data_IF_472157866826
#
_entry.id   IF_472157866826
#
_cell.length_a   1.000
_cell.length_b   1.000
_cell.length_c   1.000
_cell.angle_alpha   90.00
_cell.angle_beta   90.00
_cell.angle_gamma   90.00
#
_symmetry.space_group_name_H-M   'P 1'
#
loop_
_entity.id
_entity.type
_entity.pdbx_description
1 polymer ?
#
# COMPACT_ATOMS: atom_id res chain seq x y z
N UNK A 1 16.64 -3.50 32.01
CA UNK A 1 15.43 -3.19 31.62
C UNK A 1 15.56 -4.74 30.53
N UNK A 2 14.62 -5.30 30.43
CA UNK A 2 14.51 -6.39 29.42
C UNK A 2 13.99 -5.72 28.31
N UNK A 3 14.31 -6.18 27.00
CA UNK A 3 14.59 -5.32 25.62
C UNK A 3 12.67 -5.17 25.32
N UNK A 4 11.96 -6.18 26.09
CA UNK A 4 10.62 -6.16 25.47
C UNK A 4 9.88 -4.75 26.41
N UNK A 5 10.70 -4.29 27.47
CA UNK A 5 10.22 -2.64 27.59
C UNK A 5 10.33 -1.55 26.32
N UNK A 6 10.59 -2.18 25.42
CA UNK A 6 10.52 -0.85 24.43
C UNK A 6 9.32 -1.07 23.84
N UNK A 7 8.98 -1.98 23.82
CA UNK A 7 7.43 -2.50 22.91
C UNK A 7 6.31 -0.89 23.82
N UNK A 8 6.72 -0.80 25.12
CA UNK A 8 5.61 0.33 25.85
C UNK A 8 6.89 1.11 25.90
N UNK A 9 7.56 1.54 24.97
CA UNK A 9 8.11 3.11 24.76
C UNK A 9 7.23 3.82 23.88
N UNK A 10 7.10 5.24 24.09
CA UNK A 10 6.30 6.08 23.52
C UNK A 10 6.90 5.95 22.03
N UNK A 11 6.17 6.19 21.20
CA UNK A 11 6.77 6.28 19.29
C UNK A 11 7.59 7.43 19.35
N UNK A 12 7.97 8.50 19.89
CA UNK A 12 8.74 9.59 20.04
C UNK A 12 9.48 9.23 20.90
N UNK A 13 10.06 8.71 21.58
CA UNK A 13 11.15 8.32 22.13
C UNK A 13 12.00 7.15 21.63
N UNK A 14 11.43 7.15 20.68
CA UNK A 14 12.68 5.88 19.73
C UNK A 14 12.39 5.93 18.47
N UNK A 15 12.94 5.92 18.09
CA UNK A 15 13.80 5.86 16.28
C UNK A 15 12.90 5.01 15.26
N UNK A 16 11.91 5.47 14.80
CA UNK A 16 10.79 5.47 13.67
C UNK A 16 10.97 6.07 12.64
N UNK A 17 11.59 5.06 11.53
CA UNK A 17 11.39 5.93 10.29
C UNK A 17 9.55 6.31 9.96
N UNK A 18 9.81 7.85 9.43
CA UNK A 18 8.54 7.96 8.93
C UNK A 18 7.42 8.81 10.18
N UNK A 19 7.86 8.51 11.56
CA UNK A 19 7.23 9.78 12.70
C UNK A 19 7.95 11.02 12.54
N UNK A 20 7.12 11.64 12.68
CA UNK A 20 7.83 13.35 12.51
C UNK A 20 6.79 13.51 13.56
N UNK A 21 7.78 15.15 14.00
CA UNK A 21 6.83 15.89 14.88
C UNK A 21 5.38 16.72 14.48
N UNK A 22 5.13 16.68 13.16
CA UNK A 22 3.74 16.99 12.32
C UNK A 22 2.67 15.72 12.12
N UNK A 23 3.53 14.72 12.33
CA UNK A 23 2.33 13.66 12.42
C UNK A 23 2.50 12.88 13.76
N UNK A 24 3.22 13.13 15.04
CA UNK A 24 2.87 12.24 16.12
C UNK A 24 2.17 12.79 16.50
N UNK A 25 1.10 14.32 16.73
CA UNK A 25 -0.20 13.99 17.19
C UNK A 25 -1.13 13.28 16.59
N UNK A 26 -1.25 13.38 15.01
CA UNK A 26 -1.99 12.53 14.89
C UNK A 26 -2.45 11.33 15.04
N UNK A 27 -0.91 10.64 15.26
CA UNK A 27 -1.06 9.15 15.67
C UNK A 27 -1.36 8.63 16.82
N UNK A 28 -1.53 9.67 17.72
CA UNK A 28 -1.56 9.95 19.22
C UNK A 28 -3.35 9.95 19.39
N UNK A 29 -3.96 10.98 18.02
CA UNK A 29 -5.82 10.79 18.23
C UNK A 29 -5.76 9.64 17.31
N UNK A 30 -5.34 8.51 16.94
CA UNK A 30 -5.66 7.34 16.70
C UNK A 30 -5.61 6.10 17.99
N UNK A 31 -5.08 6.74 18.50
CA UNK A 31 -4.87 6.04 20.09
C UNK A 31 -3.12 5.37 20.25
N UNK A 32 -2.22 5.69 18.61
CA UNK A 32 -0.79 5.19 18.67
C UNK A 32 -0.08 6.18 19.81
N UNK A 33 0.26 6.12 20.72
CA UNK A 33 1.57 5.90 21.79
C UNK A 33 2.34 5.26 21.98
N UNK A 34 2.77 4.50 21.74
CA UNK A 34 3.57 3.34 21.95
C UNK A 34 4.01 2.25 20.40
N UNK A 35 4.64 1.81 20.80
CA UNK A 35 5.64 0.65 19.53
C UNK A 35 4.38 -0.39 19.58
N UNK A 36 3.88 -0.90 20.66
CA UNK A 36 2.63 -1.67 20.67
C UNK A 36 1.30 -1.20 20.22
N UNK A 37 1.24 0.14 20.38
CA UNK A 37 0.16 0.49 19.33
C UNK A 37 -0.13 0.47 18.69
N UNK A 38 1.08 0.86 18.06
CA UNK A 38 1.46 0.56 16.25
C UNK A 38 1.58 -0.25 15.93
N UNK A 39 1.73 -1.80 16.70
CA UNK A 39 1.82 -2.55 15.98
C UNK A 39 0.11 -3.41 16.33
N UNK A 40 0.01 -3.40 17.31
CA UNK A 40 -2.04 -3.85 17.70
C UNK A 40 -2.95 -2.29 16.33
N UNK A 41 -2.20 -1.60 15.90
CA UNK A 41 -2.92 -0.88 15.34
C UNK A 41 -4.13 -1.48 13.83
N UNK A 42 -4.45 -2.71 14.15
CA UNK A 42 -4.80 -3.54 12.79
C UNK A 42 -5.30 -2.62 11.63
N UNK A 43 -5.30 -3.18 10.43
CA UNK A 43 -6.12 -2.62 9.39
C UNK A 43 -7.65 -2.82 9.39
N UNK A 44 -8.39 -2.48 9.01
CA UNK A 44 -9.66 -2.22 8.76
C UNK A 44 -10.69 -3.63 7.44
N UNK A 45 -9.37 -3.16 6.51
CA UNK A 45 -9.68 -3.52 5.62
C UNK A 45 -8.70 -4.21 4.37
N UNK A 46 -8.79 -4.89 3.79
CA UNK A 46 -7.54 -5.19 2.77
C UNK A 46 -8.13 -4.54 1.31
N UNK A 47 -7.56 -4.07 0.50
CA UNK A 47 -7.65 -3.67 -0.80
C UNK A 47 -6.29 -5.15 -1.48
N UNK A 48 -7.55 -5.85 -2.61
CA UNK A 48 -6.82 -6.40 -2.97
C UNK A 48 -6.28 -6.18 -4.31
N UNK A 49 -5.31 -5.54 -5.02
CA UNK A 49 -4.49 -5.14 -6.24
C UNK A 49 -3.86 -6.70 -7.33
N UNK A 50 -4.18 -7.47 -6.95
CA UNK A 50 -4.30 -8.50 -7.82
C UNK A 50 -4.88 -8.70 -8.91
N UNK A 51 -5.35 -7.86 -9.39
CA UNK A 51 -6.44 -7.48 -10.33
C UNK A 51 -5.14 -7.19 -11.76
N UNK A 52 -4.47 -7.90 -12.00
CA UNK A 52 -3.59 -8.20 -13.37
C UNK A 52 -4.28 -8.72 -14.30
N UNK A 53 -4.57 -7.39 -15.30
CA UNK A 53 -5.53 -7.67 -16.74
C UNK A 53 -4.75 -6.70 -18.40
N UNK A 54 -5.15 -7.40 -19.41
CA UNK A 54 -4.83 -6.44 -20.78
C UNK A 54 -6.22 -5.53 -20.89
N UNK A 55 -5.47 -4.54 -21.40
CA UNK A 55 -6.40 -3.05 -21.36
C UNK A 55 -8.00 -3.74 -22.38
N UNK A 56 -8.00 -5.02 -22.91
CA UNK A 56 -8.69 -5.05 -23.89
C UNK A 56 -10.28 -6.39 -22.81
N UNK A 57 -9.53 -6.79 -21.78
CA UNK A 57 -10.13 -7.56 -20.55
C UNK A 57 -10.61 -6.42 -19.54
N UNK A 58 -10.70 -5.32 -19.79
CA UNK A 58 -11.23 -4.28 -18.73
C UNK A 58 -12.66 -3.99 -18.61
N UNK A 59 -13.52 -3.90 -17.58
CA UNK A 59 -14.47 -3.81 -17.26
C UNK A 59 -15.10 -2.37 -16.90
N UNK A 60 -16.07 -1.98 -16.44
CA UNK A 60 -16.17 -0.53 -16.29
C UNK A 60 -16.25 -1.10 -14.10
N UNK A 61 -15.96 0.11 -14.18
CA UNK A 61 -15.90 0.71 -12.39
C UNK A 61 -14.99 -0.56 -11.58
N UNK A 62 -14.17 -1.69 -12.23
CA UNK A 62 -13.52 -1.95 -11.69
C UNK A 62 -11.72 -1.60 -11.26
N UNK A 63 -11.16 -2.26 -10.18
CA UNK A 63 -9.89 -1.69 -10.16
C UNK A 63 -8.89 -2.25 -10.50
N UNK A 64 -7.92 -2.46 -11.58
CA UNK A 64 -7.16 -3.04 -12.25
C UNK A 64 -5.66 -2.54 -12.13
N UNK A 65 -4.65 -3.66 -12.13
CA UNK A 65 -3.14 -3.27 -12.58
C UNK A 65 -2.97 -3.34 -14.22
N UNK A 66 -2.53 -2.74 -15.18
CA UNK A 66 -1.85 -2.58 -16.34
C UNK A 66 -0.97 -2.16 -16.53
N UNK A 67 -0.27 -2.92 -17.21
CA UNK A 67 1.74 -3.09 -17.36
C UNK A 67 1.28 -2.42 -19.23
N UNK A 68 1.95 -1.41 -19.44
CA UNK A 68 2.04 -0.91 -21.10
C UNK A 68 2.93 0.12 -20.91
N UNK A 69 3.39 0.04 -22.02
CA UNK A 69 3.81 2.08 -22.96
C UNK A 69 2.93 2.79 -22.56
N UNK A 70 3.68 4.05 -22.39
CA UNK A 70 3.12 5.76 -22.80
C UNK A 70 3.75 5.85 -24.23
N UNK A 71 2.59 6.16 -24.82
CA UNK A 71 2.49 6.18 -26.58
C UNK A 71 2.51 7.54 -26.92
N UNK A 72 1.56 8.40 -25.68
CA UNK A 72 1.17 10.05 -25.92
C UNK A 72 1.01 10.54 -24.31
N UNK A 73 1.61 11.98 -24.47
CA UNK A 73 1.43 12.40 -23.41
C UNK A 73 1.16 13.83 -23.66
N UNK A 74 -0.03 14.28 -23.00
CA UNK A 74 -0.41 15.49 -23.27
C UNK A 74 -0.40 16.75 -21.58
N UNK A 75 -0.37 17.67 -21.79
CA UNK A 75 -0.45 18.74 -20.56
C UNK A 75 -1.07 19.92 -21.06
N UNK A 76 -2.80 19.44 -20.27
CA UNK A 76 -3.94 20.12 -20.70
C UNK A 76 -4.03 21.26 -19.18
N UNK A 77 -5.04 22.19 -19.46
CA UNK A 77 -5.21 23.04 -18.33
C UNK A 77 -7.02 22.55 -18.46
N UNK A 78 -7.56 22.06 -17.04
CA UNK A 78 -8.91 21.99 -17.07
C UNK A 78 -9.84 23.31 -17.53
N UNK A 79 -11.03 23.39 -17.47
CA UNK A 79 -11.52 24.41 -17.46
C UNK A 79 -11.39 25.33 -15.90
N UNK A 80 -11.21 24.63 -15.07
CA UNK A 80 -10.64 25.91 -13.82
C UNK A 80 -9.42 25.90 -13.55
N UNK A 81 -8.96 26.04 -14.52
CA UNK A 81 -7.15 26.30 -14.34
C UNK A 81 -6.50 25.21 -13.53
N UNK A 82 -6.67 23.88 -13.59
CA UNK A 82 -6.26 23.02 -12.66
C UNK A 82 -5.32 22.35 -13.81
N UNK A 83 -3.78 21.76 -13.29
CA UNK A 83 -2.93 21.39 -14.07
C UNK A 83 -4.02 20.17 -14.27
N UNK A 84 -3.68 19.04 -15.39
CA UNK A 84 -4.04 17.98 -15.97
C UNK A 84 -3.04 17.59 -17.04
N UNK A 85 -2.48 16.35 -15.91
CA UNK A 85 -1.26 15.77 -17.22
C UNK A 85 -2.37 14.41 -17.77
N UNK A 86 -2.53 14.27 -19.38
CA UNK A 86 -3.08 13.15 -19.76
C UNK A 86 -1.83 12.05 -20.57
N UNK A 87 -2.07 11.15 -20.22
CA UNK A 87 -1.29 10.07 -21.07
C UNK A 87 -1.79 8.74 -21.83
N UNK A 88 -1.37 8.38 -22.44
CA UNK A 88 -2.06 7.28 -23.10
C UNK A 88 -1.53 5.84 -23.14
N UNK A 89 -1.73 5.17 -22.43
CA UNK A 89 -0.73 3.67 -21.99
C UNK A 89 -1.19 3.22 -23.21
N UNK A 90 -0.28 2.19 -23.84
CA UNK A 90 -0.61 1.02 -24.81
C UNK A 90 0.15 -0.28 -23.99
N UNK A 91 -1.07 -1.35 -23.88
CA UNK A 91 -0.16 -2.55 -23.54
C UNK A 91 -0.34 -3.87 -24.76
N UNK A 92 -0.21 -3.12 -26.07
CA UNK A 92 -0.53 -3.87 -27.61
C UNK A 92 -1.72 -4.37 -27.66
N UNK A 93 -2.98 -4.55 -26.81
CA UNK A 93 -4.18 -5.42 -26.77
C UNK A 93 -5.36 -4.15 -26.58
N UNK A 94 -4.94 -2.70 -26.61
CA UNK A 94 -6.01 -1.71 -26.70
C UNK A 94 -5.17 -0.21 -26.12
N UNK A 95 -5.51 0.61 -25.76
CA UNK A 95 -5.22 1.93 -25.53
C UNK A 95 -6.41 2.39 -24.22
N UNK A 96 -5.77 2.82 -23.11
CA UNK A 96 -6.23 3.59 -22.04
C UNK A 96 -5.52 5.07 -21.61
N UNK A 97 -6.56 5.82 -21.36
CA UNK A 97 -5.97 7.46 -20.81
C UNK A 97 -5.90 7.21 -19.15
N UNK A 98 -5.12 7.84 -19.33
CA UNK A 98 -4.40 8.34 -17.35
C UNK A 98 -4.54 9.61 -17.24
N UNK A 99 -5.68 9.62 -16.32
CA UNK A 99 -5.62 11.36 -16.15
C UNK A 99 -5.26 11.94 -14.67
N UNK A 100 -4.24 12.50 -14.41
CA UNK A 100 -3.68 13.33 -13.35
C UNK A 100 -4.14 14.61 -12.95
N UNK A 101 -4.92 14.71 -12.31
CA UNK A 101 -5.18 16.14 -11.88
C UNK A 101 -4.41 16.37 -10.29
N UNK A 102 -3.73 17.61 -10.10
CA UNK A 102 -2.87 18.67 -9.38
C UNK A 102 -1.46 17.78 -9.29
N UNK A 103 -1.13 16.90 -9.72
CA UNK A 103 -0.10 16.12 -10.12
C UNK A 103 1.23 16.78 -10.72
N UNK A 104 1.63 17.61 -10.23
CA UNK A 104 3.12 18.29 -11.08
C UNK A 104 4.30 17.46 -11.25
N UNK A 105 4.27 16.35 -10.27
CA UNK A 105 5.46 15.19 -10.41
C UNK A 105 5.25 14.71 -11.65
N UNK A 106 4.04 14.09 -11.92
CA UNK A 106 4.24 12.99 -12.98
C UNK A 106 4.66 13.95 -14.78
N UNK A 107 4.34 15.00 -14.95
CA UNK A 107 4.46 15.89 -16.14
C UNK A 107 6.00 15.54 -16.06
N UNK A 108 7.09 15.74 -15.21
CA UNK A 108 8.61 15.94 -15.20
C UNK A 108 8.93 14.23 -15.32
N UNK A 109 8.28 13.18 -14.83
CA UNK A 109 8.47 11.91 -14.56
C UNK A 109 7.91 11.01 -15.89
N UNK A 110 6.62 10.71 -16.33
CA UNK A 110 5.86 10.10 -17.00
C UNK A 110 6.57 10.60 -18.50
N UNK A 111 7.34 9.51 -19.63
CA UNK A 111 7.24 10.41 -20.90
C UNK A 111 6.98 9.41 -21.95
N UNK A 112 6.77 9.35 -23.24
CA UNK A 112 6.62 8.70 -23.92
C UNK A 112 7.88 7.80 -24.20
N UNK A 113 7.48 6.58 -24.58
CA UNK A 113 8.57 5.32 -24.15
C UNK A 113 8.60 4.48 -22.41
N UNK A 114 8.18 5.29 -22.21
CA UNK A 114 8.14 4.60 -21.02
C UNK A 114 7.47 3.56 -20.45
N UNK A 115 7.71 2.26 -19.79
CA UNK A 115 7.01 1.30 -19.57
C UNK A 115 6.95 1.73 -17.92
N UNK A 116 5.25 2.07 -17.97
CA UNK A 116 4.65 1.76 -16.88
C UNK A 116 4.13 0.90 -15.93
N UNK A 117 4.05 0.72 -14.99
CA UNK A 117 3.03 -0.01 -14.61
C UNK A 117 1.66 1.13 -13.47
N UNK A 118 0.34 0.72 -13.83
CA UNK A 118 -0.63 1.25 -13.41
C UNK A 118 -1.74 1.08 -12.57
N UNK A 119 -1.44 1.44 -11.10
CA UNK A 119 -2.95 0.96 -10.48
C UNK A 119 -3.87 2.13 -10.43
N UNK A 120 -5.18 1.80 -10.40
CA UNK A 120 -6.63 2.11 -10.21
C UNK A 120 -8.22 1.77 -10.95
N UNK A 121 -8.84 2.62 -10.50
CA UNK A 121 -10.40 2.30 -11.14
C UNK A 121 -10.54 3.11 -12.45
N UNK A 122 -11.26 1.44 -13.15
CA UNK A 122 -11.45 2.04 -14.37
C UNK A 122 -12.69 2.86 -14.54
N UNK A 123 -12.94 3.28 -16.10
CA UNK A 123 -13.62 4.30 -15.90
C UNK A 123 -14.17 4.17 -17.50
N UNK A 124 -14.98 3.55 -18.29
CA UNK A 124 -15.38 3.45 -19.44
C UNK A 124 -16.59 4.53 -20.14
N UNK A 125 -16.23 5.38 -20.16
CA UNK A 125 -16.76 6.93 -21.09
C UNK A 125 -16.67 6.16 -22.66
N UNK A 126 -16.82 7.52 -22.75
CA UNK A 126 -16.40 7.62 -24.83
C UNK A 126 -14.96 7.11 -24.80
N UNK A 127 -13.90 6.88 -23.87
CA UNK A 127 -12.71 6.28 -23.92
C UNK A 127 -12.44 5.61 -22.55
N UNK A 128 -12.00 4.38 -22.29
CA UNK A 128 -11.39 3.72 -21.46
C UNK A 128 -10.28 4.72 -20.69
N UNK A 129 -10.46 5.16 -19.30
CA UNK A 129 -9.61 5.74 -18.83
C UNK A 129 -9.50 5.44 -16.92
N UNK A 130 -8.45 6.00 -16.45
CA UNK A 130 -8.20 5.78 -15.18
C UNK A 130 -7.99 6.88 -14.31
N UNK A 131 -8.57 7.68 -13.82
CA UNK A 131 -8.41 8.97 -12.93
C UNK A 131 -7.46 9.11 -11.86
N UNK A 132 -6.54 9.97 -11.85
CA UNK A 132 -5.43 10.08 -10.44
C UNK A 132 -5.02 8.33 -10.35
N UNK A 133 -4.34 7.81 -11.58
CA UNK A 133 -3.61 6.13 -10.96
C UNK A 133 -2.65 6.37 -10.46
N UNK A 134 -2.30 5.31 -9.09
CA UNK A 134 -0.91 5.17 -8.97
C UNK A 134 0.02 4.77 -10.10
N UNK A 135 1.09 5.23 -9.86
CA UNK A 135 2.02 4.23 -11.35
C UNK A 135 3.15 4.62 -10.72
N UNK A 136 3.90 3.41 -11.58
CA UNK A 136 5.26 2.76 -11.19
C UNK A 136 6.65 3.10 -12.69
N UNK A 137 7.84 3.18 -12.70
CA UNK A 137 8.37 2.98 -13.74
C UNK A 137 8.89 1.63 -13.77
N UNK A 138 9.08 0.76 -14.91
CA UNK A 138 9.49 -0.90 -14.88
C UNK A 138 11.14 -0.51 -14.73
N UNK A 139 11.95 0.24 -15.04
CA UNK A 139 13.26 0.81 -15.47
C UNK A 139 14.02 -0.73 -15.06
N UNK A 140 14.26 -1.35 -16.18
CA UNK A 140 14.89 -2.36 -16.29
C UNK A 140 16.03 -3.33 -15.43
N UNK A 141 15.88 -2.81 -13.80
CA UNK A 141 16.69 -3.91 -13.03
C UNK A 141 16.19 -4.56 -12.29
N UNK A 142 15.16 -4.18 -11.89
CA UNK A 142 14.47 -4.65 -10.43
C UNK A 142 12.73 -4.79 -10.39
N UNK A 143 12.16 -5.21 -11.73
CA UNK A 143 10.97 -5.37 -11.54
C UNK A 143 10.29 -6.91 -10.76
N UNK A 144 10.24 -7.14 -9.64
CA UNK A 144 10.09 -7.90 -8.98
C UNK A 144 8.15 -7.81 -8.49
N UNK A 145 7.44 -7.86 -9.56
CA UNK A 145 5.67 -7.67 -9.25
C UNK A 145 6.02 -9.09 -8.00
N UNK A 146 6.29 -9.65 -7.53
CA UNK A 146 6.10 -10.08 -6.40
C UNK A 146 6.33 -9.19 -5.17
N UNK A 147 6.92 -8.53 -5.06
CA UNK A 147 7.61 -7.14 -3.92
C UNK A 147 6.56 -6.63 -3.43
N UNK A 148 5.65 -5.91 -4.14
CA UNK A 148 4.53 -5.29 -4.20
C UNK A 148 3.77 -6.09 -3.49
N UNK A 149 3.06 -5.52 -2.14
CA UNK A 149 2.30 -6.34 -1.45
C UNK A 149 1.01 -6.24 -2.05
N UNK A 150 0.34 -7.17 -2.89
CA UNK A 150 -0.81 -7.51 -3.48
C UNK A 150 -1.84 -7.18 -2.86
N UNK A 151 -1.85 -7.58 -1.74
CA UNK A 151 -2.90 -7.30 -0.64
C UNK A 151 -2.63 -5.90 0.05
N UNK A 152 -3.04 -4.79 0.30
CA UNK A 152 -2.66 -3.57 0.63
C UNK A 152 -3.67 -3.19 1.66
N UNK A 153 -3.06 -3.12 3.16
CA UNK A 153 -3.91 -3.15 4.16
C UNK A 153 -4.17 -1.15 4.54
N UNK A 154 -5.94 -1.21 4.73
CA UNK A 154 -6.31 -0.30 4.76
C UNK A 154 -6.60 0.00 6.07
N UNK A 155 -6.14 1.39 7.10
CA UNK A 155 -6.02 1.02 8.60
C UNK A 155 -6.89 2.05 8.86
N UNK A 156 -7.79 2.24 9.73
CA UNK A 156 -8.60 3.23 10.62
C UNK A 156 -7.51 4.43 10.81
N UNK A 157 -7.79 5.60 10.30
CA UNK A 157 -7.49 6.71 9.82
C UNK A 157 -7.97 8.17 10.12
N UNK A 158 -7.27 9.27 10.47
CA UNK A 158 -8.12 10.66 10.29
C UNK A 158 -7.92 11.21 9.09
N UNK A 159 -8.85 11.99 8.84
CA UNK A 159 -8.80 13.18 6.85
C UNK A 159 -7.26 13.48 6.61
N UNK A 160 -6.33 13.42 7.79
CA UNK A 160 -5.07 14.46 8.06
C UNK A 160 -3.58 13.55 7.88
N UNK A 161 -3.71 11.90 8.15
CA UNK A 161 -3.07 11.17 7.91
C UNK A 161 -3.74 10.06 6.60
N UNK A 162 -2.49 10.15 6.00
CA UNK A 162 -2.69 9.15 4.32
C UNK A 162 -2.30 7.65 5.05
N UNK A 163 -2.56 6.98 4.71
CA UNK A 163 -2.96 5.42 4.56
C UNK A 163 -1.57 5.11 4.03
N UNK A 164 -0.88 5.42 3.22
CA UNK A 164 0.51 5.56 2.79
C UNK A 164 1.99 5.36 3.83
N UNK A 165 1.15 6.93 4.58
CA UNK A 165 1.89 7.15 5.57
C UNK A 165 2.27 6.37 7.29
N UNK A 166 0.61 5.58 7.25
CA UNK A 166 0.61 4.90 8.26
C UNK A 166 0.99 3.56 7.73
N UNK A 167 1.06 3.28 6.94
CA UNK A 167 2.11 1.24 6.04
C UNK A 167 3.28 1.97 6.13
N UNK A 168 4.12 2.87 5.86
CA UNK A 168 5.59 3.15 5.85
C UNK A 168 5.79 3.11 6.78
N UNK A 169 5.21 3.78 8.36
CA UNK A 169 5.23 3.89 9.56
C UNK A 169 5.30 2.57 10.27
N UNK A 170 4.49 1.68 10.03
CA UNK A 170 4.19 0.29 10.70
C UNK A 170 5.34 -0.40 10.07
N UNK A 171 5.50 -0.10 8.67
CA UNK A 171 6.81 -1.46 8.46
C UNK A 171 7.72 -1.04 8.81
N UNK A 172 8.60 0.44 8.93
CA UNK A 172 9.61 0.63 9.58
C UNK A 172 9.67 0.16 11.07
N UNK A 173 8.14 0.44 11.81
CA UNK A 173 8.55 -0.23 12.98
C UNK A 173 8.73 -1.57 13.04
N UNK A 174 8.20 -2.58 12.25
CA UNK A 174 8.28 -3.69 12.56
C UNK A 174 9.56 -4.07 12.05
N UNK A 175 9.97 -3.75 11.13
CA UNK A 175 11.74 -3.82 10.74
C UNK A 175 12.72 -3.96 11.93
N UNK A 176 12.20 -2.62 12.50
CA UNK A 176 13.13 -1.86 13.55
C UNK A 176 13.02 -2.69 15.05
N UNK A 177 11.91 -3.33 15.34
CA UNK A 177 11.40 -3.52 16.77
C UNK A 177 10.51 -4.91 16.34
N UNK A 178 10.38 -5.54 15.12
CA UNK A 178 9.45 -6.45 15.80
C UNK A 178 10.25 -8.12 15.66
N UNK A 179 11.73 -7.97 15.84
CA UNK A 179 12.52 -8.79 16.95
C UNK A 179 11.87 -8.92 18.22
N UNK A 180 11.30 -7.49 19.16
CA UNK A 180 10.93 -7.93 20.44
C UNK A 180 9.73 -8.97 20.43
N UNK A 181 8.44 -8.60 19.39
CA UNK A 181 7.71 -9.92 19.42
C UNK A 181 7.97 -11.26 19.94
N UNK A 182 8.54 -11.88 20.91
CA UNK A 182 8.76 -13.23 21.68
C UNK A 182 7.20 -13.64 21.73
N UNK A 183 6.99 -15.37 21.24
CA UNK A 183 5.80 -16.06 21.27
C UNK A 183 5.35 -15.81 22.33
N UNK A 184 4.09 -15.65 22.93
CA UNK A 184 3.24 -15.21 23.99
C UNK A 184 2.59 -17.11 24.65
N UNK A 185 2.57 -17.82 23.60
CA UNK A 185 1.32 -19.12 23.50
C UNK A 185 2.29 -20.39 23.67
N UNK A 186 2.33 -21.47 24.02
CA UNK A 186 2.62 -22.23 24.43
C UNK A 186 2.56 -23.14 22.78
N UNK A 187 4.37 -23.51 22.32
CA UNK A 187 4.26 -24.14 21.03
C UNK A 187 3.42 -25.20 21.29
N UNK A 188 3.14 -26.15 22.09
CA UNK A 188 1.85 -27.23 22.04
C UNK A 188 0.85 -26.43 21.94
N UNK A 189 -0.02 -25.97 21.78
CA UNK A 189 -0.93 -24.97 21.38
C UNK A 189 -1.09 -24.51 20.05
N UNK A 190 0.20 -23.89 19.88
CA UNK A 190 0.00 -23.51 18.53
C UNK A 190 0.26 -24.70 17.32
N UNK A 191 0.56 -25.61 17.92
CA UNK A 191 0.48 -26.53 17.04
C UNK A 191 -0.70 -27.25 16.88
N UNK A 192 -0.97 -27.93 17.85
CA UNK A 192 -2.82 -28.47 17.85
C UNK A 192 -3.53 -27.52 17.44
N UNK A 193 -3.91 -26.50 17.36
CA UNK A 193 -4.70 -25.38 16.78
C UNK A 193 -4.44 -24.66 15.71
N UNK A 194 -3.28 -25.12 15.08
CA UNK A 194 -2.58 -24.90 13.46
C UNK A 194 -2.52 -23.18 13.64
N UNK A 195 -1.89 -22.90 14.21
CA UNK A 195 -1.79 -21.03 14.93
C UNK A 195 -0.54 -20.52 14.68
N UNK A 196 -0.12 -20.23 13.41
CA UNK A 196 1.42 -19.20 13.39
C UNK A 196 1.79 -18.64 14.18
N UNK A 197 3.32 -18.48 13.90
CA UNK A 197 3.90 -17.80 15.76
C UNK A 197 3.29 -16.29 15.47
N UNK A 198 3.58 -15.70 16.49
CA UNK A 198 3.38 -14.03 17.00
C UNK A 198 4.11 -13.29 15.80
N UNK A 199 5.36 -13.07 15.63
CA UNK A 199 6.03 -12.08 14.64
C UNK A 199 5.43 -12.50 13.11
N UNK A 200 5.11 -14.13 12.87
CA UNK A 200 4.96 -13.88 12.10
C UNK A 200 3.29 -13.62 11.23
N UNK A 201 2.46 -13.82 11.96
CA UNK A 201 1.03 -13.12 12.76
C UNK A 201 1.11 -11.94 12.19
N UNK A 202 2.07 -11.19 13.18
CA UNK A 202 2.14 -9.84 13.43
C UNK A 202 2.91 -9.55 11.71
N UNK A 203 3.48 -9.43 10.96
CA UNK A 203 3.68 -9.42 9.66
C UNK A 203 2.86 -9.43 8.75
N UNK A 204 2.07 -10.46 8.52
CA UNK A 204 1.11 -10.70 8.02
C UNK A 204 -0.67 -10.60 8.06
N UNK A 205 -0.69 -9.88 9.04
CA UNK A 205 -1.90 -8.88 9.81
C UNK A 205 -1.64 -7.73 9.09
N UNK A 206 -0.18 -6.97 8.91
CA UNK A 206 -0.12 -5.57 8.31
C UNK A 206 0.08 -6.36 6.87
N UNK A 207 0.93 -6.63 6.63
CA UNK A 207 1.68 -7.03 4.97
C UNK A 207 1.21 -8.50 4.74
N UNK A 208 0.39 -9.06 4.38
CA UNK A 208 0.31 -10.24 3.82
C UNK A 208 0.94 -10.53 2.99
N UNK A 209 1.40 -11.79 2.87
CA UNK A 209 2.40 -12.22 1.49
C UNK A 209 1.18 -13.02 0.71
N UNK A 210 0.22 -13.12 0.79
CA UNK A 210 -0.71 -13.55 0.01
C UNK A 210 -2.27 -14.04 0.84
N UNK A 211 -3.59 -14.35 0.64
CA UNK A 211 -4.38 -14.30 0.87
C UNK A 211 -4.59 -15.35 2.09
N UNK A 212 -4.05 -16.68 1.69
CA UNK A 212 -3.93 -18.26 2.83
C UNK A 212 -3.06 -17.72 4.11
N UNK A 213 -2.15 -16.72 4.37
CA UNK A 213 -1.42 -16.30 4.88
C UNK A 213 -1.39 -14.88 5.36
N UNK A 214 -2.82 -14.21 5.37
CA UNK A 214 -3.80 -12.86 5.70
C UNK A 214 -4.48 -13.53 6.76
N UNK A 215 -5.46 -15.05 6.08
CA UNK A 215 -6.30 -15.71 7.01
C UNK A 215 -5.53 -16.70 8.32
N UNK A 216 -4.57 -16.72 7.95
CA UNK A 216 -3.82 -17.28 9.56
C UNK A 216 -3.53 -16.37 10.17
N UNK A 217 -3.22 -15.49 9.69
CA UNK A 217 -2.82 -14.49 10.60
C UNK A 217 -4.12 -13.18 11.07
N UNK A 218 -5.61 -14.06 10.31
CA UNK A 218 -6.19 -13.04 11.27
C UNK A 218 -6.89 -14.60 11.96
N UNK A 219 -6.83 -15.61 12.09
CA UNK A 219 -7.02 -16.74 12.63
C UNK A 219 -6.33 -16.28 14.46
N UNK A 220 -4.85 -15.61 14.13
CA UNK A 220 -4.37 -16.04 15.13
C UNK A 220 -5.02 -14.74 16.09
N UNK A 221 -5.54 -13.49 15.64
CA UNK A 221 -5.53 -12.56 16.20
C UNK A 221 -7.06 -12.16 16.37
N UNK A 222 -8.12 -12.20 15.73
CA UNK A 222 -9.36 -11.80 15.61
C UNK A 222 -10.26 -13.09 15.79
N UNK A 223 -10.11 -14.63 15.45
CA UNK A 223 -11.00 -15.57 15.44
C UNK A 223 -10.39 -16.38 16.49
#
# INVERSE_FOLDING_TARGET
MSAYSLLYKNIDEVKIKGVTKTNLPKLKTLGIETVYNLFYHFPRAYENRDNYKKINEVLDEEFVILKGTVVNIANRFSKRGMVMVSAVLSDGTGMMELLWFNNRYVKNNVKVGNEIMVYGKVKKGMKLQIINPEYKKIDEKYFDPKKENQILPIYPSTESLRQISIRKIIEAALNSYGYLLYENMPNEFLKKEKIIGRKEAMLNIHFPENETKKEEAQKRFIK
#
